data_IF_816131063500
#
_entry.id   IF_816131063500
#
_cell.length_a   1.000
_cell.length_b   1.000
_cell.length_c   1.000
_cell.angle_alpha   90.00
_cell.angle_beta   90.00
_cell.angle_gamma   90.00
#
_symmetry.space_group_name_H-M   'P 1'
#
loop_
_entity.id
_entity.type
_entity.pdbx_description
1 polymer ?
#
# COMPACT_ATOMS: atom_id res chain seq x y z
N UNK A 1 -0.77 11.17 26.83
CA UNK A 1 -1.78 11.28 25.17
C UNK A 1 -0.91 13.05 25.07
N UNK A 2 -0.37 13.10 23.31
CA UNK A 2 -0.05 14.37 23.28
C UNK A 2 -1.19 14.94 22.43
N UNK A 3 -1.26 15.98 22.45
CA UNK A 3 -2.09 17.02 21.62
C UNK A 3 -2.15 16.36 20.12
N UNK A 4 -3.31 16.33 19.20
CA UNK A 4 -2.67 15.80 17.71
C UNK A 4 -2.42 16.95 16.95
N UNK A 5 -1.24 16.96 16.10
CA UNK A 5 -0.84 17.93 15.29
C UNK A 5 -1.94 18.61 14.31
N UNK A 6 -2.12 19.18 14.39
CA UNK A 6 -3.53 19.44 12.97
C UNK A 6 -3.16 19.77 12.01
N UNK A 7 -2.27 20.34 11.76
CA UNK A 7 -1.26 21.12 10.48
C UNK A 7 -0.60 19.27 10.11
N UNK A 8 -0.33 19.04 10.75
CA UNK A 8 0.78 17.77 10.00
C UNK A 8 -0.72 16.54 9.81
N UNK A 9 -1.87 16.60 10.29
CA UNK A 9 -2.64 15.43 10.07
C UNK A 9 -3.22 16.20 9.04
N UNK A 10 -3.21 17.41 8.42
CA UNK A 10 -3.80 18.14 7.45
C UNK A 10 -3.17 18.05 6.13
N UNK A 11 -1.70 18.46 6.03
CA UNK A 11 -0.97 17.66 5.08
C UNK A 11 -1.00 16.27 4.71
N UNK A 12 -0.74 15.67 5.70
CA UNK A 12 -0.85 13.88 5.51
C UNK A 12 -2.39 13.74 4.45
N UNK A 13 -3.33 14.50 5.07
CA UNK A 13 -4.85 14.08 4.49
C UNK A 13 -4.91 15.05 3.13
N UNK A 14 -4.32 15.87 2.81
CA UNK A 14 -3.73 16.01 1.58
C UNK A 14 -2.85 15.70 0.39
N UNK A 15 -2.19 15.28 1.03
CA UNK A 15 -1.08 13.91 0.19
C UNK A 15 -2.26 12.82 0.32
N UNK A 16 -2.75 12.15 1.40
CA UNK A 16 -3.49 10.78 1.11
C UNK A 16 -4.87 11.31 -0.09
N UNK A 17 -5.53 12.32 -0.22
CA UNK A 17 -6.75 12.97 -1.24
C UNK A 17 -5.56 12.81 -2.50
N UNK A 18 -4.69 13.46 -2.95
CA UNK A 18 -3.66 13.44 -4.26
C UNK A 18 -3.41 11.88 -4.25
N UNK A 19 -3.22 11.22 -3.69
CA UNK A 19 -2.67 9.67 -4.00
C UNK A 19 -4.26 8.90 -4.01
N UNK A 20 -5.36 9.45 -3.56
CA UNK A 20 -6.21 8.53 -4.30
C UNK A 20 -6.79 9.20 -5.59
N UNK A 21 -6.32 9.98 -5.70
CA UNK A 21 -6.79 10.66 -7.21
C UNK A 21 -5.76 10.00 -8.18
N UNK A 22 -4.53 10.21 -8.23
CA UNK A 22 -3.77 9.19 -8.94
C UNK A 22 -4.68 7.74 -9.07
N UNK A 23 -4.55 7.12 -7.97
CA UNK A 23 -5.20 5.96 -8.03
C UNK A 23 -6.22 5.61 -9.00
N UNK A 24 -7.38 6.51 -8.77
CA UNK A 24 -8.49 6.62 -9.67
C UNK A 24 -8.57 7.22 -11.38
N UNK A 25 -7.29 7.74 -11.49
CA UNK A 25 -7.09 8.41 -12.73
C UNK A 25 -6.27 7.05 -13.64
N UNK A 26 -5.35 6.83 -12.84
CA UNK A 26 -4.41 5.50 -13.32
C UNK A 26 -5.00 4.69 -13.43
N UNK A 27 -5.97 4.06 -13.08
CA UNK A 27 -7.11 2.56 -13.01
C UNK A 27 -7.54 2.65 -14.33
N UNK A 28 -8.28 4.05 -14.55
CA UNK A 28 -9.16 4.53 -15.77
C UNK A 28 -8.39 4.26 -16.82
N UNK A 29 -7.37 5.29 -16.77
CA UNK A 29 -6.06 5.21 -17.99
C UNK A 29 -5.83 3.96 -18.22
N UNK A 30 -4.81 2.99 -17.37
CA UNK A 30 -4.21 2.09 -17.23
C UNK A 30 -5.35 0.96 -18.03
N UNK A 31 -5.89 0.55 -17.08
CA UNK A 31 -7.21 -0.59 -17.09
C UNK A 31 -8.42 -0.39 -17.09
N UNK A 32 -8.70 1.04 -17.59
CA UNK A 32 -10.18 1.12 -18.36
C UNK A 32 -11.37 0.91 -17.68
N UNK A 33 -10.97 0.28 -15.83
CA UNK A 33 -11.93 0.64 -14.96
C UNK A 33 -12.85 1.83 -14.89
N UNK A 34 -13.94 2.13 -14.24
CA UNK A 34 -15.19 2.83 -14.09
C UNK A 34 -14.28 3.76 -12.87
N UNK A 35 -13.80 4.56 -12.75
CA UNK A 35 -13.86 5.69 -11.71
C UNK A 35 -14.99 5.54 -10.90
N UNK A 36 -16.17 6.05 -11.16
CA UNK A 36 -17.41 5.86 -10.45
C UNK A 36 -17.80 4.61 -9.77
N UNK A 37 -17.61 3.71 -9.56
CA UNK A 37 -17.54 2.30 -9.08
C UNK A 37 -16.46 2.38 -8.06
N UNK A 38 -15.32 2.71 -8.65
CA UNK A 38 -14.71 2.78 -7.42
C UNK A 38 -14.08 3.51 -6.20
N UNK A 39 -15.34 4.74 -6.48
CA UNK A 39 -15.10 5.78 -5.20
C UNK A 39 -15.61 5.37 -4.06
N UNK A 40 -16.56 4.18 -4.06
CA UNK A 40 -17.04 4.02 -2.70
C UNK A 40 -15.63 3.40 -1.64
N UNK A 41 -15.45 2.54 -2.71
CA UNK A 41 -13.64 1.32 -2.52
C UNK A 41 -12.56 2.90 -1.94
N UNK A 42 -12.61 3.57 -2.36
CA UNK A 42 -11.47 4.77 -2.35
C UNK A 42 -11.88 5.48 -0.91
N UNK A 43 -13.17 5.76 -0.68
CA UNK A 43 -13.30 6.22 0.61
C UNK A 43 -13.32 5.37 1.60
N UNK A 44 -13.32 4.06 1.68
CA UNK A 44 -13.24 2.77 2.35
C UNK A 44 -11.74 2.88 3.10
N UNK A 45 -10.50 3.23 2.11
CA UNK A 45 -9.49 3.29 2.44
C UNK A 45 -8.85 4.38 2.78
N UNK A 46 -9.70 5.32 2.33
CA UNK A 46 -9.27 6.52 2.95
C UNK A 46 -9.37 6.42 4.64
N UNK A 47 -10.95 6.28 4.73
CA UNK A 47 -11.30 6.29 6.33
C UNK A 47 -10.41 5.37 7.17
N UNK A 48 -9.50 3.85 6.79
CA UNK A 48 -8.65 3.52 7.24
C UNK A 48 -7.57 4.22 7.65
N UNK A 49 -7.13 4.57 6.53
CA UNK A 49 -5.82 5.41 6.71
C UNK A 49 -5.99 6.66 7.16
N UNK A 50 -6.86 7.49 7.44
CA UNK A 50 -6.99 8.52 8.61
C UNK A 50 -6.96 8.02 9.87
N UNK A 51 -7.70 6.87 10.49
CA UNK A 51 -7.79 6.30 11.45
C UNK A 51 -6.61 5.88 11.92
N UNK A 52 -5.67 5.03 11.07
CA UNK A 52 -4.03 4.89 10.88
C UNK A 52 -3.38 5.96 11.69
N UNK A 53 -3.64 7.08 10.99
CA UNK A 53 -2.52 7.68 11.44
C UNK A 53 -3.11 8.61 12.50
N UNK A 54 -4.58 8.78 12.84
CA UNK A 54 -4.56 9.39 14.23
C UNK A 54 -4.19 8.16 15.14
N UNK A 55 -4.09 6.90 14.97
CA UNK A 55 -3.75 6.29 15.71
C UNK A 55 -2.58 6.16 16.21
N UNK A 56 -1.46 6.65 14.74
CA UNK A 56 -0.03 6.91 14.99
C UNK A 56 0.35 8.14 15.56
N UNK A 57 -0.50 9.25 15.58
CA UNK A 57 -0.48 10.43 16.45
C UNK A 57 -0.30 10.40 17.76
N UNK A 58 -1.77 9.66 18.17
CA UNK A 58 -1.81 9.36 19.46
C UNK A 58 -0.54 8.36 20.45
N UNK A 59 -0.06 7.76 19.49
CA UNK A 59 0.74 6.94 19.83
C UNK A 59 2.16 6.98 19.35
N UNK A 60 2.84 8.43 19.65
CA UNK A 60 3.79 8.74 19.18
C UNK A 60 4.83 8.09 19.60
N UNK A 61 5.30 7.36 20.99
CA UNK A 61 6.33 6.63 21.10
C UNK A 61 6.52 4.68 20.60
N UNK A 62 5.57 4.76 19.70
CA UNK A 62 5.13 3.31 19.51
C UNK A 62 6.20 3.12 17.48
N UNK A 63 6.88 2.08 17.91
CA UNK A 63 7.64 1.81 16.75
C UNK A 63 6.84 1.69 15.43
N UNK A 64 5.39 1.63 15.53
CA UNK A 64 4.97 1.06 14.18
C UNK A 64 4.93 2.43 13.51
N UNK A 65 5.30 2.06 12.02
CA UNK A 65 4.62 3.77 11.29
C UNK A 65 3.26 3.28 10.71
N UNK A 66 2.99 4.68 10.05
CA UNK A 66 1.49 4.53 9.86
C UNK A 66 0.99 3.09 9.27
N UNK A 67 1.60 3.14 7.97
CA UNK A 67 1.61 2.56 7.18
C UNK A 67 1.37 0.51 7.55
N UNK A 68 1.83 0.27 9.11
CA UNK A 68 2.22 -0.54 9.56
C UNK A 68 0.41 -0.85 10.12
N UNK A 69 -0.24 0.10 10.84
CA UNK A 69 -1.44 0.51 11.25
C UNK A 69 -2.54 0.57 10.31
N UNK A 70 -2.53 0.52 9.28
CA UNK A 70 -3.11 0.63 7.92
C UNK A 70 -3.22 -0.78 7.36
N UNK A 71 -2.25 -1.45 7.74
CA UNK A 71 -2.22 -3.08 7.34
C UNK A 71 -2.97 -3.68 8.37
N UNK A 72 -2.83 -3.65 9.17
CA UNK A 72 -3.65 -4.30 10.76
C UNK A 72 -4.84 -4.22 10.71
N UNK A 73 -5.31 -2.91 10.63
CA UNK A 73 -6.65 -2.65 10.16
C UNK A 73 -7.20 -3.47 9.09
N UNK A 74 -6.85 -3.17 7.96
CA UNK A 74 -7.19 -3.55 6.42
C UNK A 74 -7.23 -5.06 6.79
N UNK A 75 -6.58 -5.93 7.63
CA UNK A 75 -6.53 -7.35 7.93
C UNK A 75 -7.94 -7.30 8.87
N UNK A 76 -7.84 -6.34 9.67
CA UNK A 76 -8.92 -6.53 11.02
C UNK A 76 -10.60 -6.43 10.12
N UNK A 77 -10.65 -5.58 8.97
CA UNK A 77 -11.59 -5.02 8.47
C UNK A 77 -11.75 -6.80 7.04
N UNK A 78 -10.54 -7.27 6.63
CA UNK A 78 -10.86 -7.93 5.63
C UNK A 78 -11.00 -9.59 5.84
N UNK A 79 -11.21 -9.76 7.32
CA UNK A 79 -10.69 -11.58 7.76
C UNK A 79 -12.67 -11.52 7.71
N UNK A 80 -12.72 -12.72 7.20
CA UNK A 80 -14.55 -13.04 7.02
C UNK A 80 -15.10 -13.77 8.30
N UNK A 81 -14.63 -13.37 9.73
CA UNK A 81 -15.77 -13.16 11.00
C UNK A 81 -16.14 -11.76 11.13
N UNK A 82 -15.41 -11.13 10.51
CA UNK A 82 -15.81 -9.24 10.93
C UNK A 82 -16.86 -9.54 9.62
N UNK A 83 -18.33 -8.99 10.60
CA UNK A 83 -19.56 -8.56 9.80
C UNK A 83 -19.50 -7.10 8.82
N UNK A 84 -18.20 -6.77 8.75
CA UNK A 84 -18.43 -5.48 7.32
C UNK A 84 -17.24 -6.03 6.78
N UNK A 85 -16.98 -7.30 6.50
CA UNK A 85 -15.63 -8.07 5.74
C UNK A 85 -16.42 -7.86 4.23
N UNK A 86 -17.45 -8.44 3.82
CA UNK A 86 -18.62 -8.69 3.13
C UNK A 86 -18.32 -7.30 1.80
N UNK A 87 -18.74 -6.29 2.88
CA UNK A 87 -19.01 -4.64 1.85
C UNK A 87 -18.11 -4.43 1.76
N UNK A 88 -17.06 -4.32 2.72
CA UNK A 88 -15.42 -3.97 2.70
C UNK A 88 -14.85 -4.07 1.52
N UNK A 89 -14.64 -5.71 1.19
CA UNK A 89 -13.79 -6.49 0.24
C UNK A 89 -14.79 -5.89 -0.84
N UNK A 90 -15.81 -6.44 -1.22
CA UNK A 90 -17.01 -6.04 -2.30
C UNK A 90 -16.17 -4.49 -2.95
N UNK A 91 -16.13 -3.47 -1.94
CA UNK A 91 -15.58 -2.21 -2.79
C UNK A 91 -14.68 -1.81 -3.00
N UNK A 92 -13.77 -2.09 -2.28
CA UNK A 92 -12.17 -2.26 -2.36
C UNK A 92 -11.43 -2.79 -3.36
N UNK A 93 -12.17 -4.18 -3.22
CA UNK A 93 -11.72 -5.09 -4.96
C UNK A 93 -11.84 -4.12 -5.73
N UNK A 94 -13.01 -3.29 -6.01
CA UNK A 94 -12.83 -2.34 -6.98
C UNK A 94 -11.69 -1.66 -7.87
N UNK A 95 -11.08 -1.33 -6.30
CA UNK A 95 -9.85 -0.63 -6.75
C UNK A 95 -8.34 -1.32 -7.06
N UNK A 96 -7.99 -0.86 -8.47
CA UNK A 96 -6.53 -1.40 -8.96
C UNK A 96 -4.95 -0.57 -8.19
N UNK A 97 -4.88 -0.86 -7.27
CA UNK A 97 -3.44 -0.76 -6.94
C UNK A 97 -2.65 -0.80 -7.62
N UNK A 98 -2.52 -1.50 -9.01
CA UNK A 98 -1.43 -2.05 -9.67
C UNK A 98 -1.25 -0.56 -10.53
N UNK A 99 -2.30 0.05 -10.57
CA UNK A 99 -2.45 1.44 -11.75
C UNK A 99 -1.46 2.29 -11.51
N UNK A 100 -1.20 2.32 -10.02
CA UNK A 100 -0.43 3.80 -9.30
C UNK A 100 1.16 3.33 -9.70
N UNK A 101 1.47 1.74 -9.99
CA UNK A 101 2.66 1.53 -9.79
C UNK A 101 3.42 2.44 -11.60
N UNK A 102 3.18 2.93 -12.49
CA UNK A 102 3.77 3.34 -13.57
C UNK A 102 4.17 4.78 -13.35
N UNK A 103 3.43 5.79 -12.28
CA UNK A 103 3.53 6.90 -12.35
C UNK A 103 5.04 6.92 -10.82
N UNK A 104 4.30 5.87 -9.85
CA UNK A 104 5.70 5.82 -8.93
C UNK A 104 6.77 5.51 -9.33
N UNK A 105 7.17 4.10 -9.81
CA UNK A 105 8.63 3.71 -10.91
C UNK A 105 8.99 5.08 -11.61
N UNK A 106 8.30 6.04 -12.34
CA UNK A 106 8.63 7.24 -13.09
C UNK A 106 9.13 8.39 -12.11
N UNK A 107 8.02 8.36 -10.99
CA UNK A 107 8.43 9.20 -9.77
C UNK A 107 10.09 8.67 -9.24
N UNK A 108 10.17 7.32 -8.67
CA UNK A 108 11.19 6.56 -7.92
C UNK A 108 12.50 6.78 -9.28
N UNK A 109 12.22 6.27 -10.39
CA UNK A 109 13.51 6.31 -11.50
C UNK A 109 13.98 8.00 -11.58
N UNK A 110 12.91 9.41 -11.31
CA UNK A 110 13.36 10.65 -11.74
C UNK A 110 14.69 10.63 -10.38
N UNK A 111 13.70 10.10 -8.95
CA UNK A 111 13.77 10.44 -8.05
C UNK A 111 15.51 9.85 -8.16
N UNK A 112 15.74 8.82 -8.09
CA UNK A 112 17.25 8.26 -8.49
C UNK A 112 18.31 8.51 -9.62
N UNK A 113 17.37 8.98 -10.25
CA UNK A 113 18.19 10.04 -11.18
C UNK A 113 19.34 11.01 -11.14
N UNK A 114 18.85 12.05 -9.92
CA UNK A 114 19.59 12.70 -9.53
C UNK A 114 20.70 12.05 -8.37
N UNK A 115 21.15 11.26 -8.83
CA UNK A 115 22.17 9.97 -7.80
C UNK A 115 23.04 9.41 -8.84
N UNK A 116 22.70 9.45 -10.09
CA UNK A 116 23.65 9.18 -11.10
C UNK A 116 25.33 8.59 -10.91
N UNK A 117 25.77 9.39 -9.98
CA UNK A 117 27.22 9.10 -9.61
C UNK A 117 27.25 7.99 -8.54
N UNK A 118 26.58 8.01 -7.90
CA UNK A 118 26.28 7.15 -6.70
C UNK A 118 25.95 5.51 -7.17
N UNK A 119 25.17 5.78 -7.99
CA UNK A 119 24.73 4.59 -8.64
C UNK A 119 25.56 4.18 -9.67
N UNK A 120 26.39 4.45 -10.48
CA UNK A 120 27.50 4.32 -11.56
C UNK A 120 28.40 3.38 -10.61
N UNK A 121 28.72 3.84 -9.35
CA UNK A 121 29.44 3.33 -8.35
C UNK A 121 28.89 1.72 -7.76
N UNK A 122 27.50 1.34 -8.20
CA UNK A 122 27.31 0.22 -7.34
C UNK A 122 26.74 -0.73 -8.78
N UNK A 123 26.82 0.04 -9.73
CA UNK A 123 26.21 -0.29 -11.42
C UNK A 123 25.70 -2.41 -11.43
N UNK A 124 27.17 -2.17 -11.45
CA UNK A 124 26.48 -3.98 -11.51
C UNK A 124 25.91 -4.76 -10.01
N UNK A 125 26.41 -4.08 -8.88
CA UNK A 125 25.98 -5.30 -7.65
C UNK A 125 24.54 -4.55 -7.43
N UNK A 126 24.01 -3.63 -8.26
CA UNK A 126 22.02 -3.14 -7.17
C UNK A 126 21.91 -4.30 -8.58
N UNK A 127 22.13 -4.83 -9.20
CA UNK A 127 21.22 -6.06 -10.45
C UNK A 127 21.63 -7.35 -10.09
N UNK A 128 22.50 -7.09 -9.61
CA UNK A 128 22.36 -8.62 -8.82
C UNK A 128 21.76 -9.11 -7.22
N UNK A 129 22.04 -7.71 -6.99
CA UNK A 129 21.12 -7.86 -5.03
C UNK A 129 19.90 -7.78 -5.57
N UNK A 130 19.29 -7.26 -6.81
CA UNK A 130 17.78 -6.82 -7.10
C UNK A 130 17.41 -8.47 -7.71
N UNK A 131 18.16 -8.95 -8.39
CA UNK A 131 17.86 -10.50 -8.46
C UNK A 131 17.59 -11.48 -7.14
N UNK A 132 18.91 -11.34 -6.79
CA UNK A 132 19.04 -12.11 -5.25
C UNK A 132 17.86 -11.79 -4.59
N UNK A 133 17.36 -10.71 -4.03
CA UNK A 133 15.85 -10.12 -3.08
C UNK A 133 15.26 -10.59 -4.18
N UNK A 134 15.00 -10.41 -5.00
CA UNK A 134 13.23 -10.65 -5.98
C UNK A 134 12.86 -12.41 -5.48
N UNK A 135 14.18 -13.45 -6.18
CA UNK A 135 14.03 -14.47 -5.79
C UNK A 135 14.07 -14.68 -4.45
N UNK A 136 14.77 -14.28 -3.46
CA UNK A 136 14.56 -14.86 -1.66
C UNK A 136 12.87 -14.24 -1.72
N UNK A 137 12.44 -13.04 -1.92
CA UNK A 137 11.10 -13.33 -1.71
C UNK A 137 10.05 -13.80 -2.25
N UNK A 138 9.93 -14.10 -3.52
CA UNK A 138 9.05 -14.61 -4.04
C UNK A 138 9.25 -16.24 -3.34
N UNK A 139 10.18 -16.68 -3.42
CA UNK A 139 10.28 -18.40 -2.68
C UNK A 139 10.20 -18.51 -1.55
N UNK A 140 10.42 -17.25 -0.63
CA UNK A 140 10.05 -17.12 0.88
C UNK A 140 8.19 -17.37 0.89
N UNK A 141 7.60 -16.48 0.18
CA UNK A 141 6.26 -16.00 0.13
C UNK A 141 5.54 -17.08 -0.48
N UNK A 142 6.75 -17.96 -1.76
CA UNK A 142 5.76 -19.27 -2.20
C UNK A 142 5.43 -20.44 -1.43
N UNK A 143 6.41 -20.38 -0.26
CA UNK A 143 7.34 -21.66 0.36
C UNK A 143 5.55 -21.46 1.58
N UNK A 144 5.35 -20.08 2.11
CA UNK A 144 4.62 -20.08 3.14
C UNK A 144 3.04 -20.00 2.61
N UNK A 145 2.97 -19.90 1.24
CA UNK A 145 1.64 -19.80 0.41
C UNK A 145 1.26 -21.80 0.61
N UNK A 146 2.60 -22.13 -0.05
CA UNK A 146 2.71 -23.84 -0.27
C UNK A 146 2.00 -24.55 1.27
N UNK A 147 2.69 -24.12 2.65
CA UNK A 147 2.80 -24.63 3.83
C UNK A 147 1.18 -24.50 4.39
N UNK A 148 0.73 -23.07 4.38
CA UNK A 148 -0.76 -22.80 4.39
C UNK A 148 -1.75 -23.67 4.00
N UNK A 149 -1.72 -23.94 2.22
CA UNK A 149 -2.67 -24.22 1.60
C UNK A 149 -2.45 -25.89 1.90
N UNK A 150 -1.50 -26.67 2.36
CA UNK A 150 -1.80 -28.09 2.53
C UNK A 150 -2.17 -28.12 4.01
N UNK A 151 -2.07 -27.41 5.08
CA UNK A 151 -2.53 -27.29 5.96
C UNK A 151 -4.24 -27.20 6.04
N UNK A 152 -4.83 -26.56 4.79
CA UNK A 152 -5.76 -26.29 4.89
C UNK A 152 -6.70 -27.59 3.81
N UNK A 153 -5.75 -28.23 3.31
CA UNK A 153 -6.21 -29.21 2.32
C UNK A 153 -6.67 -28.86 0.93
N UNK A 154 -6.26 -27.88 0.78
CA UNK A 154 -6.91 -27.06 -0.89
C UNK A 154 -5.66 -27.79 -1.70
N UNK A 155 -4.17 -28.41 -1.10
CA UNK A 155 -3.57 -28.89 -2.35
C UNK A 155 -2.82 -30.32 -0.97
#
# INVERSE_FOLDING_TARGET
MQAINVNKMLNQTKILILCGMLVLLCQKVGLGTSIIESIPGMVMIFAVALIALTIKEVFPKSIFPAFGWVTILGFALSIPYNPLSGPFMYYTNKINFMAITTPLLAFAGISVGNKIEELKSMSWKIALISVIVFISIFFACALIAEAVMKLRGEI
#
